data_IF_203251715670
#
_entry.id   IF_203251715670
#
_cell.length_a   1.000
_cell.length_b   1.000
_cell.length_c   1.000
_cell.angle_alpha   90.00
_cell.angle_beta   90.00
_cell.angle_gamma   90.00
#
_symmetry.space_group_name_H-M   'P 1'
#
loop_
_entity.id
_entity.type
_entity.pdbx_description
1 polymer ?
#
# COMPACT_ATOMS: atom_id res chain seq x y z
N UNK A 1 -11.29 7.09 20.23
CA UNK A 1 -10.25 5.78 19.49
C UNK A 1 -9.81 5.60 17.91
N UNK A 2 -11.31 4.54 18.06
CA UNK A 2 -11.34 4.42 15.97
C UNK A 2 -11.59 4.95 15.34
N UNK A 3 -11.60 6.63 15.14
CA UNK A 3 -11.40 7.70 14.59
C UNK A 3 -10.38 7.76 13.97
N UNK A 4 -9.46 7.85 14.90
CA UNK A 4 -8.06 7.91 14.66
C UNK A 4 -7.57 6.86 13.97
N UNK A 5 -7.59 5.72 14.13
CA UNK A 5 -6.99 4.49 13.56
C UNK A 5 -7.40 4.42 11.98
N UNK A 6 -8.51 5.19 11.22
CA UNK A 6 -8.80 5.33 9.86
C UNK A 6 -7.92 6.38 9.41
N UNK A 7 -7.71 7.43 9.80
CA UNK A 7 -6.93 8.42 9.83
C UNK A 7 -5.24 7.62 9.68
N UNK A 8 -4.87 6.78 10.75
CA UNK A 8 -3.35 6.64 10.64
C UNK A 8 -3.33 5.59 9.13
N UNK A 9 -4.14 4.83 9.26
CA UNK A 9 -4.47 3.96 7.93
C UNK A 9 -4.60 4.92 6.96
N UNK A 10 -5.08 5.63 6.50
CA UNK A 10 -4.78 6.77 5.27
C UNK A 10 -4.00 7.72 5.16
N UNK A 11 -3.05 7.64 6.30
CA UNK A 11 -1.54 8.51 6.76
C UNK A 11 -0.62 7.39 6.14
N UNK A 12 -0.58 6.05 6.81
CA UNK A 12 -0.01 4.66 6.07
C UNK A 12 0.07 4.51 4.78
N UNK A 13 -1.14 4.86 4.02
CA UNK A 13 -1.61 4.75 2.92
C UNK A 13 -0.80 5.67 1.76
N UNK A 14 -0.80 7.03 1.92
CA UNK A 14 -0.42 8.17 1.66
C UNK A 14 1.14 8.04 1.98
N UNK A 15 2.09 7.41 3.00
CA UNK A 15 3.53 7.47 3.06
C UNK A 15 3.61 6.31 2.02
N UNK A 16 3.21 5.12 2.21
CA UNK A 16 3.63 4.09 1.20
C UNK A 16 3.54 4.11 -0.26
N UNK A 17 2.57 4.76 -0.34
CA UNK A 17 2.12 5.77 -2.45
C UNK A 17 3.16 6.76 -2.71
N UNK A 18 3.77 7.72 -1.84
CA UNK A 18 4.51 8.70 -2.10
C UNK A 18 5.78 7.80 -2.15
N UNK A 19 6.05 6.93 -0.97
CA UNK A 19 7.72 6.25 -1.15
C UNK A 19 7.61 5.58 -2.49
N UNK A 20 6.36 4.81 -3.02
CA UNK A 20 6.27 3.95 -4.33
C UNK A 20 6.70 4.90 -5.41
N UNK A 21 6.11 6.09 -5.50
CA UNK A 21 6.08 6.73 -6.52
C UNK A 21 7.40 7.72 -6.95
N UNK A 22 7.88 8.06 -5.70
CA UNK A 22 9.09 8.46 -5.55
C UNK A 22 10.33 7.54 -6.33
N UNK A 23 10.41 5.97 -6.00
CA UNK A 23 11.02 5.05 -6.54
C UNK A 23 10.86 4.87 -7.85
N UNK A 24 9.89 4.95 -8.39
CA UNK A 24 9.55 5.09 -10.07
C UNK A 24 9.96 6.29 -10.68
N UNK A 25 9.81 6.92 -10.03
CA UNK A 25 10.35 8.58 -11.00
C UNK A 25 12.09 8.27 -11.07
N UNK A 26 12.57 8.01 -10.06
CA UNK A 26 14.00 7.76 -9.91
C UNK A 26 14.49 6.52 -9.89
N UNK A 27 14.85 6.37 -11.40
CA UNK A 27 15.09 4.71 -12.02
C UNK A 27 16.42 4.11 -11.22
N UNK A 28 17.68 4.83 -11.69
CA UNK A 28 18.99 4.21 -10.79
C UNK A 28 18.62 3.41 -9.36
N UNK A 29 17.61 3.50 -8.89
CA UNK A 29 16.96 2.64 -7.57
C UNK A 29 16.47 1.43 -8.04
N UNK A 30 15.82 1.26 -10.00
CA UNK A 30 15.10 0.16 -10.35
C UNK A 30 16.26 -0.77 -10.79
N UNK A 31 16.32 -2.37 -9.40
CA UNK A 31 17.20 -3.04 -9.11
C UNK A 31 18.20 -3.06 -8.03
N UNK A 32 17.59 -2.01 -7.50
CA UNK A 32 18.93 -1.64 -6.05
C UNK A 32 17.79 -2.63 -4.92
N UNK A 33 19.22 -2.08 -3.59
CA UNK A 33 18.19 -2.77 -2.55
C UNK A 33 16.90 -2.25 -1.72
N UNK A 34 16.58 -0.89 -2.38
CA UNK A 34 15.84 -0.11 -1.84
C UNK A 34 14.50 -0.30 -2.90
N UNK A 35 14.72 -1.06 -4.08
CA UNK A 35 13.64 -1.57 -4.60
C UNK A 35 12.96 -2.67 -3.73
N UNK A 36 13.89 -3.57 -3.31
CA UNK A 36 13.42 -4.72 -2.47
C UNK A 36 12.59 -4.33 -0.95
N UNK A 37 13.28 -2.99 -0.35
CA UNK A 37 12.72 -2.17 0.41
C UNK A 37 11.09 -1.97 0.37
N UNK A 38 10.68 -1.06 -0.56
CA UNK A 38 9.44 -0.49 -0.80
C UNK A 38 8.19 -2.02 -0.78
N UNK A 39 9.09 -2.87 -1.67
CA UNK A 39 8.09 -4.08 -1.85
C UNK A 39 7.61 -4.75 0.03
N UNK A 40 8.30 -4.73 0.23
CA UNK A 40 8.47 -5.18 1.66
C UNK A 40 7.42 -4.20 2.50
N UNK A 41 7.86 -2.99 2.50
CA UNK A 41 7.13 -1.95 3.28
C UNK A 41 5.00 -1.88 2.47
N UNK A 42 5.35 -2.22 1.11
CA UNK A 42 3.81 -2.70 0.70
C UNK A 42 2.95 -3.95 1.22
N UNK A 43 3.98 -4.80 1.04
CA UNK A 43 3.50 -6.57 1.32
C UNK A 43 3.42 -6.52 3.18
N UNK A 44 3.91 -5.11 4.17
CA UNK A 44 4.09 -5.46 5.50
C UNK A 44 2.86 -4.44 5.63
N UNK A 45 2.92 -3.11 5.26
CA UNK A 45 2.12 -1.98 5.83
C UNK A 45 0.83 -2.11 5.07
N UNK A 46 0.29 -2.33 3.87
CA UNK A 46 -0.67 -2.55 3.69
C UNK A 46 -2.00 -3.32 4.06
N UNK A 47 -1.50 -4.54 4.02
CA UNK A 47 -2.55 -5.44 5.29
C UNK A 47 -2.63 -4.73 6.61
N UNK A 48 -1.47 -4.27 7.41
CA UNK A 48 -1.61 -3.95 8.55
C UNK A 48 -2.67 -2.28 8.32
N UNK A 49 -2.91 -1.51 7.29
CA UNK A 49 -3.59 -0.44 6.71
C UNK A 49 -5.27 -1.06 6.72
N UNK A 50 -5.52 -1.85 6.08
CA UNK A 50 -6.26 -2.44 6.02
C UNK A 50 -6.84 -3.03 7.11
N UNK A 51 -5.91 -4.06 7.67
CA UNK A 51 -7.29 -4.33 9.26
C UNK A 51 -7.06 -3.00 10.23
N UNK A 52 -6.65 -1.89 10.36
CA UNK A 52 -6.58 -0.81 10.72
C UNK A 52 -7.67 -0.21 10.74
N UNK A 53 -8.13 0.16 9.33
CA UNK A 53 -9.20 0.41 9.01
C UNK A 53 -10.80 -0.53 8.81
N UNK A 54 -10.76 -2.01 8.90
CA UNK A 54 -11.73 -2.92 9.28
C UNK A 54 -12.13 -2.46 10.66
N UNK A 55 -11.35 -2.54 11.42
CA UNK A 55 -10.91 -2.42 13.01
C UNK A 55 -12.01 -1.29 13.52
N UNK A 56 -11.23 -0.02 12.30
CA UNK A 56 -11.87 1.14 12.95
C UNK A 56 -13.46 1.32 13.02
N UNK A 57 -13.75 0.51 11.95
CA UNK A 57 -15.49 0.43 11.66
C UNK A 57 -16.36 0.51 13.03
N UNK A 58 -16.96 1.40 12.95
CA UNK A 58 -18.40 1.61 13.67
C UNK A 58 -19.57 0.91 13.19
N UNK A 59 -20.30 0.91 13.78
CA UNK A 59 -21.63 -0.37 13.41
C UNK A 59 -22.33 -0.25 12.67
N UNK A 60 -22.76 1.23 12.25
CA UNK A 60 -23.44 1.44 11.52
C UNK A 60 -23.20 2.61 9.87
N UNK A 61 -22.25 2.75 10.04
CA UNK A 61 -21.94 3.37 8.04
C UNK A 61 -20.12 3.38 8.05
N UNK A 62 -19.86 2.92 7.19
CA UNK A 62 -18.81 3.04 6.52
C UNK A 62 -18.36 4.29 5.75
N UNK A 63 -17.25 5.47 6.51
CA UNK A 63 -17.20 6.58 6.18
C UNK A 63 -16.31 6.40 4.88
N UNK A 64 -16.37 7.70 3.95
CA UNK A 64 -15.69 7.74 3.06
C UNK A 64 -13.92 7.52 3.19
N UNK A 65 -13.29 7.70 4.16
CA UNK A 65 -12.06 7.62 4.64
C UNK A 65 -11.74 6.14 4.59
N UNK A 66 -12.61 5.45 5.31
CA UNK A 66 -12.34 4.41 5.65
C UNK A 66 -12.55 3.28 4.25
N UNK A 67 -12.92 3.65 2.92
CA UNK A 67 -13.60 3.04 1.82
C UNK A 67 -12.19 3.32 1.22
N UNK A 68 -11.66 4.57 0.96
CA UNK A 68 -10.66 5.01 0.51
C UNK A 68 -9.44 4.33 1.10
N UNK A 69 -9.20 4.22 1.93
CA UNK A 69 -7.84 3.62 2.94
C UNK A 69 -7.70 2.23 2.48
N UNK A 70 -9.09 1.31 2.75
CA UNK A 70 -9.31 -0.17 2.46
C UNK A 70 -8.79 0.03 0.46
N UNK A 71 -9.35 0.59 -0.19
CA UNK A 71 -9.42 0.37 -1.97
C UNK A 71 -7.85 0.93 -2.23
N UNK A 72 -7.49 1.92 -1.31
CA UNK A 72 -5.97 2.06 -1.84
C UNK A 72 -5.07 1.45 -1.20
N UNK A 73 -4.68 0.50 -0.13
CA UNK A 73 -3.94 -0.42 -0.33
C UNK A 73 -4.05 -1.77 -0.58
N UNK A 74 -5.53 -1.78 -1.10
CA UNK A 74 -5.69 -2.86 -1.96
C UNK A 74 -5.09 -2.69 -3.54
N UNK A 75 -5.33 -1.72 -3.92
CA UNK A 75 -5.31 -1.11 -5.36
C UNK A 75 -3.21 -1.26 -5.18
N UNK A 76 -2.76 -0.70 -4.05
CA UNK A 76 -1.19 -0.78 -3.88
C UNK A 76 -0.82 -2.43 -3.60
N UNK A 77 -1.62 -3.21 -3.11
CA UNK A 77 -1.03 -4.70 -2.93
C UNK A 77 -1.53 -5.01 -4.35
N UNK A 78 -2.17 -4.89 -5.46
CA UNK A 78 -2.54 -5.38 -6.59
C UNK A 78 -1.30 -4.57 -7.44
N UNK A 79 -1.05 -3.42 -7.11
CA UNK A 79 0.14 -3.14 -8.47
C UNK A 79 1.38 -3.82 -7.60
N UNK A 80 1.24 -4.12 -6.35
CA UNK A 80 2.65 -5.00 -6.32
C UNK A 80 2.40 -5.89 -7.19
N UNK A 81 1.58 -6.46 -6.90
CA UNK A 81 1.27 -7.88 -7.69
C UNK A 81 1.41 -8.15 -8.99
N UNK A 82 1.01 -7.27 -9.82
CA UNK A 82 0.77 -7.31 -11.26
C UNK A 82 2.34 -6.73 -11.68
N UNK A 83 2.75 -5.77 -10.89
CA UNK A 83 4.21 -5.58 -11.20
C UNK A 83 5.39 -6.91 -11.08
N UNK A 84 5.50 -7.72 -9.83
CA UNK A 84 6.03 -8.77 -10.06
C UNK A 84 5.66 -9.69 -10.86
N UNK A 85 4.64 -10.02 -11.08
CA UNK A 85 4.07 -10.90 -12.61
C UNK A 85 4.68 -10.39 -13.88
N UNK A 86 4.50 -8.99 -14.09
CA UNK A 86 4.84 -8.74 -15.22
C UNK A 86 6.91 -8.38 -15.18
N UNK A 87 7.39 -8.23 -14.46
CA UNK A 87 8.55 -8.72 -14.20
C UNK A 87 9.15 -10.55 -14.50
N UNK A 88 8.47 -11.32 -13.80
CA UNK A 88 8.48 -12.33 -13.69
C UNK A 88 8.15 -13.15 -15.61
N UNK A 89 7.20 -12.61 -15.96
CA UNK A 89 6.69 -12.65 -17.20
C UNK A 89 8.20 -12.29 -18.44
N UNK A 90 8.02 -11.00 -18.09
CA UNK A 90 8.86 -10.22 -19.03
C UNK A 90 10.74 -10.86 -18.85
N UNK A 91 11.48 -11.09 -18.09
CA UNK A 91 12.24 -11.17 -17.48
C UNK A 91 12.50 -12.53 -17.56
N UNK A 92 11.61 -13.83 -17.01
CA UNK A 92 11.66 -15.46 -17.26
C UNK A 92 12.65 -15.93 -16.12
N UNK A 93 12.74 -15.20 -14.76
CA UNK A 93 12.85 -15.92 -13.80
C UNK A 93 11.68 -15.87 -12.54
#
# INVERSE_FOLDING_TARGET
>A
MKWYLSHLSLNLFVCVTLFTLYSFMFPPEAGSPFQRLWFAAILLLSPVGILLALVSRNRDKLTRIHITAIVGHSVMLLFLFLYMTLGYLILGV
#
